data_IF_474089572963
#
_entry.id   IF_474089572963
#
_cell.length_a   1.000
_cell.length_b   1.000
_cell.length_c   1.000
_cell.angle_alpha   90.00
_cell.angle_beta   90.00
_cell.angle_gamma   90.00
#
_symmetry.space_group_name_H-M   'P 1'
#
loop_
_entity.id
_entity.type
_entity.pdbx_description
1 polymer ?
#
# COMPACT_ATOMS: atom_id res chain seq x y z
N UNK A 1 9.40 -0.88 18.98
CA UNK A 1 8.55 -0.43 17.77
C UNK A 1 9.99 -0.52 16.35
N UNK A 2 10.03 -0.89 15.47
CA UNK A 2 11.48 -0.80 15.24
C UNK A 2 12.00 0.64 14.39
N UNK A 3 13.08 0.99 14.96
CA UNK A 3 13.21 2.44 14.03
C UNK A 3 13.32 2.77 12.39
N UNK A 4 13.35 4.15 12.30
CA UNK A 4 13.05 4.40 11.02
C UNK A 4 14.43 3.40 10.21
N UNK A 5 15.45 3.92 11.11
CA UNK A 5 16.86 3.69 10.63
C UNK A 5 17.20 1.81 10.22
N UNK A 6 16.56 0.75 11.10
CA UNK A 6 16.18 -0.82 10.79
C UNK A 6 15.29 -0.60 9.51
N UNK A 7 14.60 -0.08 9.55
CA UNK A 7 13.55 -0.10 8.10
C UNK A 7 14.88 -0.14 7.10
N UNK A 8 15.08 1.23 6.95
CA UNK A 8 16.16 1.51 5.77
C UNK A 8 16.93 0.64 5.82
N UNK A 9 17.44 -0.28 6.82
CA UNK A 9 18.67 -1.27 6.28
C UNK A 9 18.05 -2.09 5.84
N UNK A 10 16.98 -3.19 6.78
CA UNK A 10 15.99 -3.88 6.01
C UNK A 10 15.69 -4.01 4.75
N UNK A 11 15.16 -2.13 3.87
CA UNK A 11 15.28 -2.21 2.82
C UNK A 11 16.31 -1.89 1.57
N UNK A 12 17.11 -2.03 2.42
CA UNK A 12 18.28 -2.37 1.49
C UNK A 12 18.95 -3.52 1.13
N UNK A 13 18.52 -4.47 2.37
CA UNK A 13 19.29 -5.68 1.86
C UNK A 13 18.19 -6.46 1.06
N UNK A 14 16.92 -5.82 1.08
CA UNK A 14 15.76 -6.98 0.46
C UNK A 14 15.65 -6.22 -1.26
N UNK A 15 16.96 -4.79 -1.40
CA UNK A 15 16.73 -4.04 -2.59
C UNK A 15 17.50 -4.80 -3.27
N UNK A 16 15.95 -5.58 -5.15
CA UNK A 16 16.68 -5.91 -6.12
C UNK A 16 18.08 -5.09 -6.97
N UNK A 17 18.99 -5.33 -7.11
CA UNK A 17 19.66 -3.96 -7.98
C UNK A 17 19.00 -3.07 -9.16
N UNK A 18 18.98 -2.57 -9.23
CA UNK A 18 18.45 -1.58 -10.83
C UNK A 18 19.26 -2.22 -11.78
N UNK A 19 18.86 -2.95 -12.40
CA UNK A 19 19.46 -3.86 -13.75
C UNK A 19 18.99 -3.11 -14.92
N UNK A 20 20.05 -2.06 -14.89
CA UNK A 20 20.31 -1.17 -16.14
C UNK A 20 20.51 -2.51 -17.36
N UNK A 21 19.67 -1.92 -18.52
CA UNK A 21 20.28 -2.80 -19.85
C UNK A 21 21.60 -2.45 -20.22
N UNK A 22 22.76 -3.52 -19.94
CA UNK A 22 23.76 -2.86 -20.18
C UNK A 22 24.33 -2.52 -21.66
N UNK A 23 23.21 -2.56 -22.42
CA UNK A 23 23.35 -2.17 -23.29
C UNK A 23 22.86 -0.65 -24.05
N UNK A 24 22.70 -0.08 -23.08
CA UNK A 24 21.79 1.38 -23.13
C UNK A 24 23.21 2.08 -23.47
N UNK A 25 23.42 3.06 -24.62
CA UNK A 25 24.40 3.55 -24.98
C UNK A 25 24.46 4.56 -23.86
N UNK A 26 25.94 5.07 -24.01
CA UNK A 26 25.76 6.32 -23.33
C UNK A 26 25.13 7.31 -23.71
N UNK A 27 24.37 8.64 -23.22
CA UNK A 27 23.76 9.64 -23.78
C UNK A 27 22.39 9.42 -24.23
N UNK A 28 21.78 8.11 -24.16
CA UNK A 28 20.69 7.84 -24.36
C UNK A 28 19.38 8.35 -24.02
N UNK A 29 18.70 8.79 -24.95
CA UNK A 29 17.41 9.22 -24.56
C UNK A 29 16.07 8.57 -23.90
N UNK A 30 15.60 8.43 -22.87
CA UNK A 30 15.03 8.04 -22.12
C UNK A 30 13.54 8.90 -21.79
N UNK A 31 12.58 7.89 -22.55
CA UNK A 31 10.98 8.74 -22.02
C UNK A 31 10.08 7.91 -20.97
N UNK A 32 9.69 8.81 -20.33
CA UNK A 32 8.77 8.15 -19.23
C UNK A 32 7.66 9.04 -19.31
N UNK A 33 6.89 8.00 -19.54
CA UNK A 33 5.36 8.24 -19.47
C UNK A 33 4.48 8.28 -18.56
N UNK A 34 4.29 9.62 -17.86
CA UNK A 34 2.96 9.09 -16.75
C UNK A 34 3.74 10.23 -15.28
N UNK A 35 3.51 11.23 -14.80
CA UNK A 35 4.33 12.03 -13.63
C UNK A 35 3.56 11.35 -12.60
N UNK A 36 2.99 10.77 -12.03
CA UNK A 36 3.03 9.96 -11.04
C UNK A 36 3.90 9.41 -10.13
N UNK A 37 3.59 9.13 -8.77
CA UNK A 37 5.17 8.40 -8.04
C UNK A 37 5.81 7.67 -9.15
N UNK A 38 5.17 6.71 -9.35
CA UNK A 38 6.48 5.44 -9.72
C UNK A 38 6.86 6.21 -11.77
N UNK A 39 6.42 6.91 -12.17
CA UNK A 39 7.39 7.38 -12.78
C UNK A 39 8.25 9.00 -12.31
N UNK A 40 8.19 9.21 -11.57
CA UNK A 40 8.73 10.23 -10.50
C UNK A 40 9.90 9.64 -10.03
N UNK A 41 9.49 8.61 -9.79
CA UNK A 41 10.60 7.45 -8.84
C UNK A 41 11.62 6.46 -9.98
N UNK A 42 11.07 6.24 -11.14
CA UNK A 42 12.09 5.64 -12.36
C UNK A 42 12.68 7.05 -12.54
N UNK A 43 12.40 8.23 -12.74
CA UNK A 43 13.25 9.14 -13.34
C UNK A 43 14.54 9.50 -12.07
N UNK A 44 14.23 9.72 -10.96
CA UNK A 44 14.86 9.95 -9.69
C UNK A 44 15.73 8.83 -10.01
N UNK A 45 15.75 7.78 -9.94
CA UNK A 45 16.45 6.40 -9.82
C UNK A 45 17.32 6.35 -11.37
N UNK A 46 16.75 6.61 -12.65
CA UNK A 46 17.47 6.68 -13.45
C UNK A 46 18.64 8.11 -13.35
N UNK A 47 18.42 9.26 -12.76
CA UNK A 47 18.98 10.30 -12.94
C UNK A 47 20.52 10.21 -11.85
N UNK A 48 20.29 9.36 -10.99
CA UNK A 48 21.04 9.06 -9.75
C UNK A 48 22.06 8.10 -10.44
N UNK A 49 21.42 7.61 -10.74
CA UNK A 49 22.69 6.26 -11.22
C UNK A 49 22.82 6.46 -13.05
N UNK A 50 22.49 6.83 -13.84
CA UNK A 50 22.81 7.53 -15.22
C UNK A 50 22.73 9.34 -15.47
N UNK A 51 23.62 9.75 -14.71
CA UNK A 51 23.13 10.99 -14.83
C UNK A 51 23.75 11.49 -16.47
N UNK A 52 24.68 10.13 -17.34
CA UNK A 52 24.48 10.69 -18.76
C UNK A 52 23.52 10.55 -19.51
N UNK A 53 22.22 9.78 -19.02
CA UNK A 53 21.00 10.23 -19.67
C UNK A 53 20.34 11.14 -19.96
N UNK A 54 19.57 11.04 -21.26
CA UNK A 54 18.69 12.50 -21.26
C UNK A 54 17.20 11.64 -20.76
N UNK A 55 16.80 11.91 -19.47
CA UNK A 55 15.72 11.99 -19.10
C UNK A 55 14.43 12.56 -19.67
N UNK A 56 13.43 12.54 -20.14
CA UNK A 56 12.49 13.04 -20.42
C UNK A 56 11.33 12.28 -19.87
N UNK A 57 10.28 12.80 -19.32
CA UNK A 57 9.34 12.76 -17.95
C UNK A 57 7.86 13.36 -18.89
N UNK A 58 6.97 12.56 -19.33
CA UNK A 58 5.70 13.24 -20.24
C UNK A 58 5.03 13.02 -18.97
N UNK A 59 3.65 14.49 -19.04
CA UNK A 59 2.91 14.42 -18.13
C UNK A 59 1.77 15.00 -18.67
N UNK A 60 0.10 14.37 -18.82
CA UNK A 60 -0.62 15.13 -19.21
C UNK A 60 -1.17 16.23 -18.34
N UNK A 61 -1.07 16.14 -17.49
CA UNK A 61 -1.63 17.09 -16.14
C UNK A 61 -0.72 18.56 -16.69
N UNK A 62 -1.21 19.23 -16.09
CA UNK A 62 0.00 21.03 -15.77
C UNK A 62 1.17 20.22 -14.53
N UNK A 63 0.57 19.37 -13.61
CA UNK A 63 1.22 19.07 -12.21
C UNK A 63 1.71 17.11 -12.27
N UNK A 64 2.22 17.20 -11.60
CA UNK A 64 3.29 16.17 -11.60
C UNK A 64 2.10 15.56 -10.11
N UNK A 65 2.49 14.25 -9.60
CA UNK A 65 1.69 13.67 -8.62
C UNK A 65 0.73 12.45 -9.09
N UNK A 66 0.40 12.83 -10.21
CA UNK A 66 -1.22 11.72 -10.40
C UNK A 66 -2.46 11.37 -9.81
N UNK A 67 -2.52 10.31 -8.88
CA UNK A 67 -3.46 10.51 -8.36
C UNK A 67 -3.16 11.17 -6.81
N UNK A 68 -1.99 11.25 -6.41
CA UNK A 68 -1.62 11.98 -5.19
C UNK A 68 -1.87 13.71 -5.43
N UNK A 69 -2.79 14.27 -4.38
CA UNK A 69 -3.50 15.40 -4.83
C UNK A 69 -3.70 16.46 -3.76
N UNK A 70 -3.23 17.17 -3.43
CA UNK A 70 -4.31 17.58 -2.23
C UNK A 70 -4.45 19.02 -2.63
N UNK A 71 -6.11 19.15 -2.19
CA UNK A 71 -7.01 19.92 -1.97
C UNK A 71 -6.73 21.25 -1.09
N UNK A 72 -7.09 22.65 -1.58
CA UNK A 72 -6.48 23.46 -0.54
C UNK A 72 -8.08 24.72 -1.15
N UNK A 73 -8.46 25.24 0.18
CA UNK A 73 -9.35 26.38 -0.12
C UNK A 73 -9.41 27.13 1.32
N UNK A 74 -8.68 28.32 1.08
CA UNK A 74 -8.64 28.83 3.03
C UNK A 74 -7.56 28.08 3.43
N UNK A 75 -8.43 27.61 5.03
CA UNK A 75 -7.62 27.35 6.04
C UNK A 75 -8.49 25.54 5.45
N UNK A 76 -8.48 25.23 4.83
CA UNK A 76 -9.09 23.63 4.51
C UNK A 76 -8.32 22.90 3.47
N UNK A 77 -7.53 21.58 4.13
CA UNK A 77 -6.69 21.15 3.30
C UNK A 77 -7.70 19.58 3.31
N UNK A 78 -8.00 19.12 1.85
CA UNK A 78 -8.06 17.64 1.88
C UNK A 78 -7.07 16.97 0.71
N UNK A 79 -6.98 15.59 1.06
CA UNK A 79 -6.12 14.67 0.33
C UNK A 79 -7.14 14.13 -0.55
N UNK A 80 -6.99 14.12 -1.69
CA UNK A 80 -7.62 13.33 -2.67
C UNK A 80 -7.79 11.91 -2.69
N UNK A 81 -6.48 11.96 -2.26
CA UNK A 81 -6.68 9.67 -2.48
C UNK A 81 -5.58 9.63 -1.90
N UNK A 82 -4.34 9.23 -1.51
CA UNK A 82 -3.49 9.03 -0.90
C UNK A 82 -2.92 9.75 0.30
N UNK A 83 -3.23 9.50 1.68
CA UNK A 83 -3.02 10.43 2.78
C UNK A 83 -2.24 9.75 3.80
N UNK A 84 -2.34 7.84 3.59
CA UNK A 84 -1.35 7.56 4.06
C UNK A 84 -0.71 6.26 3.61
N UNK A 85 0.55 5.91 4.09
CA UNK A 85 1.16 4.84 3.54
C UNK A 85 1.94 3.70 4.84
N UNK A 86 1.59 2.44 4.49
CA UNK A 86 2.29 1.55 4.94
C UNK A 86 3.97 1.47 5.09
N UNK A 87 4.65 1.18 6.53
CA UNK A 87 5.81 1.08 6.65
C UNK A 87 6.15 0.08 5.29
N UNK A 88 6.78 0.46 4.31
CA UNK A 88 7.61 -0.28 3.46
C UNK A 88 9.02 0.11 3.56
N UNK A 89 9.95 -0.79 3.20
CA UNK A 89 11.91 -0.94 3.23
C UNK A 89 12.06 0.39 1.79
N UNK A 90 11.45 0.03 0.82
CA UNK A 90 11.87 1.01 -0.61
C UNK A 90 11.22 1.98 -0.69
N UNK A 91 10.22 2.52 0.45
CA UNK A 91 9.68 3.93 0.57
C UNK A 91 10.39 4.48 1.44
N UNK A 92 10.78 3.65 2.66
CA UNK A 92 11.85 4.70 3.27
C UNK A 92 12.85 4.41 2.92
N UNK A 93 13.65 4.10 2.25
CA UNK A 93 14.70 4.05 1.67
C UNK A 93 14.66 5.47 0.49
N UNK A 94 13.38 5.67 -0.34
CA UNK A 94 13.04 6.91 -0.94
C UNK A 94 12.88 8.49 -0.19
N UNK A 95 12.40 7.97 0.95
CA UNK A 95 11.83 9.49 1.55
C UNK A 95 13.58 9.80 2.63
N UNK A 96 14.42 8.68 2.98
CA UNK A 96 15.77 8.83 3.25
C UNK A 96 16.84 9.68 2.10
N UNK A 97 16.47 8.88 0.96
CA UNK A 97 17.37 9.20 -0.24
C UNK A 97 16.85 10.70 -0.27
N UNK A 98 15.75 11.00 -0.05
CA UNK A 98 15.56 12.43 -0.52
C UNK A 98 15.41 13.86 1.03
N UNK A 99 15.61 12.82 1.62
CA UNK A 99 16.14 13.91 3.34
C UNK A 99 14.83 14.52 3.52
N UNK A 100 13.91 13.37 3.43
CA UNK A 100 12.47 14.29 4.02
C UNK A 100 12.03 13.31 5.14
N UNK A 101 12.87 12.78 5.54
CA UNK A 101 12.74 11.59 7.31
C UNK A 101 12.09 12.45 8.36
N UNK A 102 12.49 13.54 8.69
CA UNK A 102 12.17 14.63 9.57
C UNK A 102 10.54 15.02 9.41
N UNK A 103 10.14 15.53 8.07
CA UNK A 103 9.05 15.77 7.29
C UNK A 103 8.11 14.85 8.15
N UNK A 104 8.56 13.62 7.59
CA UNK A 104 7.70 12.00 8.32
C UNK A 104 6.98 12.35 9.55
N UNK A 105 5.54 12.13 9.04
CA UNK A 105 4.98 11.96 10.65
C UNK A 105 3.93 11.03 10.83
N UNK A 106 4.37 9.81 12.05
CA UNK A 106 3.49 9.12 12.17
C UNK A 106 1.72 9.22 12.26
N UNK A 107 1.17 8.43 12.23
CA UNK A 107 -0.51 8.57 12.06
C UNK A 107 -0.51 8.23 13.85
N UNK A 108 -1.51 9.37 14.32
CA UNK A 108 -2.32 9.28 15.44
C UNK A 108 -2.48 8.03 16.02
N UNK A 109 -2.79 7.35 17.41
CA UNK A 109 -2.77 6.39 17.87
C UNK A 109 -4.81 6.09 17.41
N UNK A 110 -5.28 7.02 17.69
CA UNK A 110 -6.66 7.14 17.68
C UNK A 110 -6.95 6.72 15.94
N UNK A 111 -6.32 7.23 15.02
CA UNK A 111 -6.47 6.54 13.36
C UNK A 111 -6.14 5.11 13.69
N UNK A 112 -5.61 4.65 14.45
CA UNK A 112 -5.53 2.73 14.47
C UNK A 112 -7.16 2.31 14.63
N UNK A 113 -8.48 2.82 14.80
CA UNK A 113 -9.51 2.48 14.99
C UNK A 113 -10.19 2.46 13.16
N UNK A 114 -10.76 1.29 13.39
CA UNK A 114 -11.26 0.87 12.47
C UNK A 114 -12.82 0.79 12.39
N UNK A 115 -13.75 1.16 11.66
CA UNK A 115 -14.76 1.44 11.30
C UNK A 115 -15.33 0.89 10.40
N UNK A 116 -17.31 0.19 10.42
CA UNK A 116 -17.58 -0.71 9.74
C UNK A 116 -18.95 -0.12 9.61
N UNK A 117 -19.47 0.37 8.56
CA UNK A 117 -21.13 1.04 8.60
C UNK A 117 -21.76 -0.19 7.81
N UNK A 118 -22.97 -1.16 8.75
CA UNK A 118 -23.39 -1.71 8.59
C UNK A 118 -25.25 -1.47 9.23
N UNK A 119 -25.93 -1.50 8.64
CA UNK A 119 -27.54 -1.65 8.80
C UNK A 119 -28.01 -0.24 9.75
N UNK A 120 -27.43 0.91 8.94
CA UNK A 120 -27.66 2.35 9.31
C UNK A 120 -26.92 2.48 10.63
N UNK A 121 -25.52 1.55 11.60
CA UNK A 121 -24.91 1.96 12.34
C UNK A 121 -23.64 1.71 12.19
N UNK A 122 -22.66 2.48 13.02
CA UNK A 122 -21.27 2.84 12.96
C UNK A 122 -21.04 1.41 14.05
N UNK A 123 -20.23 0.89 13.58
CA UNK A 123 -19.22 -0.22 14.31
C UNK A 123 -17.84 -0.19 14.65
N UNK A 124 -17.10 -0.47 15.76
CA UNK A 124 -15.90 -0.54 15.47
C UNK A 124 -15.50 -1.69 15.80
N UNK A 125 -14.39 -1.98 14.98
CA UNK A 125 -13.73 -3.10 14.69
C UNK A 125 -13.11 -3.36 15.40
N UNK A 126 -13.83 -4.36 16.69
CA UNK A 126 -12.86 -4.98 17.97
C UNK A 126 -13.10 -6.28 18.20
N UNK A 127 -12.05 -6.82 18.94
CA UNK A 127 -12.27 -8.31 19.12
C UNK A 127 -13.97 -9.02 19.79
N UNK A 128 -14.69 -8.05 19.97
CA UNK A 128 -16.07 -8.13 20.61
C UNK A 128 -16.96 -7.83 19.50
N UNK A 129 -16.64 -7.35 18.24
CA UNK A 129 -17.30 -6.59 17.59
C UNK A 129 -17.25 -8.37 16.35
N UNK A 130 -15.90 -8.85 16.18
CA UNK A 130 -15.74 -10.03 15.45
C UNK A 130 -16.04 -11.11 16.01
N UNK A 131 -16.32 -11.29 17.28
CA UNK A 131 -16.76 -12.26 18.14
C UNK A 131 -18.73 -12.60 17.68
N UNK A 132 -19.10 -11.20 17.84
CA UNK A 132 -20.95 -11.07 17.80
C UNK A 132 -21.05 -11.49 16.26
N UNK A 133 -20.19 -11.16 15.29
CA UNK A 133 -20.35 -11.44 13.78
C UNK A 133 -20.10 -12.81 13.43
N UNK A 134 -19.64 -13.58 14.01
CA UNK A 134 -19.67 -15.12 13.39
C UNK A 134 -18.07 -15.40 13.55
N UNK A 135 -17.27 -14.86 14.43
CA UNK A 135 -15.63 -15.76 14.72
C UNK A 135 -15.37 -17.43 14.86
N UNK A 136 -16.67 -18.17 15.68
CA UNK A 136 -16.27 -19.15 15.20
C UNK A 136 -16.89 -19.91 13.88
N UNK A 137 -17.46 -19.07 13.02
CA UNK A 137 -17.74 -19.98 11.95
C UNK A 137 -16.57 -19.27 10.83
N UNK A 138 -15.68 -18.12 11.22
CA UNK A 138 -14.78 -17.33 10.78
C UNK A 138 -13.35 -18.53 10.97
N UNK A 139 -12.88 -18.79 12.27
CA UNK A 139 -12.25 -20.29 12.72
C UNK A 139 -12.24 -21.54 12.09
N UNK A 140 -13.20 -21.77 11.69
CA UNK A 140 -13.63 -22.81 10.98
C UNK A 140 -13.40 -22.93 9.59
N UNK A 141 -13.66 -21.60 9.18
CA UNK A 141 -13.37 -21.39 7.73
C UNK A 141 -12.01 -21.23 7.44
N UNK A 142 -11.78 -20.51 8.56
CA UNK A 142 -10.11 -20.32 8.26
C UNK A 142 -9.30 -21.80 8.43
N UNK A 143 -9.98 -22.93 8.86
CA UNK A 143 -9.04 -24.31 8.94
C UNK A 143 -8.81 -24.70 7.91
N UNK A 144 -10.61 -24.74 7.09
CA UNK A 144 -10.96 -25.35 6.19
C UNK A 144 -9.83 -24.54 4.45
N UNK A 145 -9.64 -23.42 5.00
CA UNK A 145 -8.96 -22.38 3.42
C UNK A 145 -7.81 -22.36 3.40
N UNK A 146 -6.88 -23.40 4.07
CA UNK A 146 -5.55 -23.55 4.12
C UNK A 146 -5.51 -24.56 3.20
N UNK A 147 -6.14 -24.97 2.04
CA UNK A 147 -5.83 -25.61 0.90
C UNK A 147 -5.14 -24.81 -0.17
N UNK A 148 -5.38 -23.25 0.03
CA UNK A 148 -5.48 -22.36 -1.04
C UNK A 148 -6.21 -22.07 -1.72
N UNK A 149 -6.36 -20.88 -2.33
CA UNK A 149 -7.34 -20.37 -3.72
C UNK A 149 -9.02 -20.13 -2.97
N UNK A 150 -9.00 -19.53 -1.88
CA UNK A 150 -10.30 -19.27 -1.23
C UNK A 150 -10.52 -17.93 -1.43
N UNK A 151 -11.58 -17.43 -2.10
CA UNK A 151 -12.41 -16.06 -1.78
C UNK A 151 -12.35 -15.49 0.09
N UNK A 152 -11.55 -14.03 0.17
CA UNK A 152 -12.04 -13.52 1.12
C UNK A 152 -13.72 -13.59 1.53
N UNK A 153 -14.52 -13.78 0.29
CA UNK A 153 -16.03 -14.12 1.26
C UNK A 153 -15.83 -15.82 1.63
N UNK A 154 -15.59 -16.23 1.34
CA UNK A 154 -15.09 -18.10 1.65
C UNK A 154 -14.28 -17.78 3.29
N UNK A 155 -13.60 -16.79 3.63
CA UNK A 155 -13.01 -16.63 4.39
C UNK A 155 -13.56 -16.25 5.52
N UNK A 156 -14.26 -14.96 5.41
CA UNK A 156 -15.40 -14.60 6.29
C UNK A 156 -16.82 -14.58 6.15
N UNK A 157 -17.43 -15.30 6.44
CA UNK A 157 -18.70 -16.05 6.14
C UNK A 157 -19.32 -14.57 6.39
N UNK A 158 -19.34 -13.57 7.13
CA UNK A 158 -20.27 -12.12 6.79
C UNK A 158 -19.72 -11.33 5.85
N UNK A 159 -20.52 -11.06 5.10
CA UNK A 159 -21.01 -10.59 3.81
C UNK A 159 -20.29 -9.25 3.84
N UNK A 160 -20.94 -8.53 4.95
CA UNK A 160 -20.96 -7.04 4.61
C UNK A 160 -19.93 -6.31 5.28
N UNK A 161 -19.22 -7.93 6.47
CA UNK A 161 -17.79 -7.46 7.03
C UNK A 161 -16.52 -7.52 5.72
N UNK A 162 -16.96 -8.95 5.13
CA UNK A 162 -16.04 -9.15 4.14
C UNK A 162 -15.61 -8.08 2.98
N UNK A 163 -16.59 -7.85 2.58
CA UNK A 163 -17.30 -6.62 1.39
C UNK A 163 -16.58 -5.32 1.86
N UNK A 164 -17.28 -5.21 3.40
CA UNK A 164 -16.13 -3.46 3.34
C UNK A 164 -14.44 -3.54 4.13
N UNK A 165 -13.70 -4.53 4.05
CA UNK A 165 -12.96 -4.64 4.15
C UNK A 165 -12.08 -5.55 2.75
N UNK A 166 -12.29 -5.60 1.81
CA UNK A 166 -11.75 -5.69 0.44
C UNK A 166 -12.15 -4.22 -0.35
N UNK A 167 -13.18 -3.55 -0.13
CA UNK A 167 -13.36 -2.72 -0.78
C UNK A 167 -12.51 -1.52 -0.14
N UNK A 168 -12.39 -1.56 1.21
CA UNK A 168 -11.59 -0.75 1.46
C UNK A 168 -10.52 -0.97 1.62
N UNK A 169 -9.37 -1.76 0.94
CA UNK A 169 -8.34 -2.28 1.14
C UNK A 169 -8.04 -2.28 -0.76
N UNK A 170 -8.46 -2.78 -1.16
CA UNK A 170 -7.99 -3.19 -2.55
C UNK A 170 -9.28 -2.86 -3.96
N UNK A 171 -10.15 -2.07 -3.28
CA UNK A 171 -11.54 -1.87 -4.11
C UNK A 171 -12.49 -2.58 -4.97
N UNK A 172 -12.63 -4.06 -4.59
CA UNK A 172 -13.08 -4.69 -5.15
C UNK A 172 -13.92 -6.28 -4.26
N UNK A 173 -15.14 -6.50 -4.77
CA UNK A 173 -15.91 -7.71 -3.51
C UNK A 173 -15.15 -8.47 -2.95
N UNK A 174 -15.73 -9.08 -1.88
CA UNK A 174 -14.54 -10.10 -1.40
C UNK A 174 -14.93 -11.16 -1.52
N UNK A 175 -16.24 -11.65 -2.79
CA UNK A 175 -15.95 -12.76 -3.94
C UNK A 175 -15.02 -12.99 -4.67
N UNK A 176 -14.35 -11.86 -5.08
CA UNK A 176 -13.00 -11.56 -6.61
C UNK A 176 -11.67 -11.41 -5.98
N UNK A 177 -11.69 -11.69 -4.20
CA UNK A 177 -10.48 -10.97 -3.44
C UNK A 177 -9.98 -12.37 -3.25
N UNK A 178 -8.29 -12.53 -3.71
CA UNK A 178 -7.87 -13.68 -2.75
C UNK A 178 -8.01 -13.95 -1.73
N UNK A 179 -7.97 -14.39 -0.84
CA UNK A 179 -7.68 -14.54 0.51
C UNK A 179 -6.37 -14.36 0.87
N UNK A 180 -5.56 -15.20 -0.10
CA UNK A 180 -3.95 -15.77 0.57
C UNK A 180 -3.23 -14.44 0.16
N UNK A 181 -3.64 -13.70 -0.88
CA UNK A 181 -3.18 -12.22 -1.77
C UNK A 181 -3.40 -11.12 -0.17
N UNK A 182 -4.51 -11.00 0.28
CA UNK A 182 -5.09 -9.89 1.09
C UNK A 182 -4.90 -10.24 2.31
N UNK A 183 -4.87 -11.63 2.84
CA UNK A 183 -4.42 -11.75 3.88
C UNK A 183 -3.84 -12.61 4.86
N UNK A 184 -2.45 -13.08 4.31
CA UNK A 184 -1.85 -14.07 4.01
C UNK A 184 -1.22 -14.19 5.64
N UNK A 185 -1.49 -13.33 6.76
CA UNK A 185 -1.51 -14.13 8.09
C UNK A 185 -2.05 -14.51 8.99
N UNK A 186 -3.54 -14.35 7.96
CA UNK A 186 -4.38 -15.39 8.82
C UNK A 186 -4.78 -16.78 8.14
N UNK A 187 -4.36 -16.67 6.99
CA UNK A 187 -4.33 -17.61 5.93
C UNK A 187 -3.05 -18.85 6.15
N UNK A 188 -1.64 -18.45 6.16
CA UNK A 188 -0.55 -19.09 6.63
C UNK A 188 -0.40 -19.45 7.84
N UNK A 189 -1.49 -19.05 9.05
CA UNK A 189 -1.07 -19.09 10.18
C UNK A 189 -1.50 -20.28 10.93
N UNK A 190 -0.11 -20.33 11.33
CA UNK A 190 0.22 -22.29 11.58
C UNK A 190 0.47 -23.53 10.68
N UNK A 191 0.76 -22.78 9.57
CA UNK A 191 1.56 -24.03 8.87
C UNK A 191 3.28 -23.41 8.73
N UNK A 192 3.25 -23.48 10.01
CA UNK A 192 5.03 -24.48 9.98
C UNK A 192 5.06 -26.06 10.22
#
# INVERSE_FOLDING_TARGET
MADLKSWINYGDEMRRPLVINPNLADSSKVVIVGGGLSGMCIAYRLSVKRPDLEIVLLEQKESLGGVIATWKDGEWICDLAVNATRPHPAFWRLVDDLGLSSSFKQSNRSARSRWIYLGNKKHRLSFFTIFKLGLIKTLKSIKKSRSGGSSVAQLIPHKGVADALTLGIVNDTAENVDADFLMPSLTKFGSN
#
